data_IF_175067166268
#
_entry.id   IF_175067166268
#
_cell.length_a   1.000
_cell.length_b   1.000
_cell.length_c   1.000
_cell.angle_alpha   90.00
_cell.angle_beta   90.00
_cell.angle_gamma   90.00
#
_symmetry.space_group_name_H-M   'P 1'
#
loop_
_entity.id
_entity.type
_entity.pdbx_description
1 polymer ?
#
# COMPACT_ATOMS: atom_id res chain seq x y z
N UNK A 1 -2.37 14.91 -13.07
CA UNK A 1 -1.63 14.98 -14.48
C UNK A 1 -0.37 14.87 -13.91
N UNK A 2 0.08 15.95 -13.11
CA UNK A 2 2.02 15.65 -13.01
C UNK A 2 2.47 13.99 -12.14
N UNK A 3 1.46 13.66 -11.58
CA UNK A 3 1.89 12.28 -10.84
C UNK A 3 2.33 11.07 -12.15
N UNK A 4 1.83 11.44 -13.22
CA UNK A 4 2.22 10.39 -14.47
C UNK A 4 3.49 11.05 -15.55
N UNK A 5 4.61 11.91 -15.01
CA UNK A 5 5.75 11.88 -15.35
C UNK A 5 6.19 11.37 -15.33
N UNK A 6 7.65 11.01 -16.07
CA UNK A 6 8.90 10.47 -16.06
C UNK A 6 9.82 11.39 -15.23
N UNK A 7 9.75 11.64 -13.67
CA UNK A 7 10.22 11.95 -12.59
C UNK A 7 11.21 11.60 -11.61
N UNK A 8 10.94 9.80 -11.46
CA UNK A 8 11.18 8.92 -10.37
C UNK A 8 12.40 7.95 -11.21
N UNK A 9 13.69 8.13 -10.84
CA UNK A 9 14.86 6.87 -10.85
C UNK A 9 14.30 5.34 -10.40
N UNK A 10 13.87 4.91 -11.90
CA UNK A 10 13.80 3.20 -10.81
C UNK A 10 15.12 2.56 -10.41
N UNK A 11 15.26 1.74 -9.54
CA UNK A 11 16.30 1.32 -9.04
C UNK A 11 16.75 0.21 -10.25
N UNK A 12 15.56 -0.16 -10.97
CA UNK A 12 15.78 -1.42 -12.45
C UNK A 12 15.88 -0.25 -13.62
N UNK A 13 16.99 -0.14 -13.97
CA UNK A 13 16.85 0.76 -15.23
C UNK A 13 15.78 0.23 -16.33
N UNK A 14 14.68 1.77 -16.85
CA UNK A 14 13.62 0.81 -17.90
C UNK A 14 14.13 2.29 -19.18
N UNK A 15 13.42 1.53 -20.19
CA UNK A 15 13.81 2.16 -21.53
C UNK A 15 12.86 3.41 -21.33
N UNK A 16 13.14 4.33 -22.44
CA UNK A 16 12.54 5.94 -22.39
C UNK A 16 10.82 5.54 -22.91
N UNK A 17 10.76 4.60 -23.97
CA UNK A 17 9.72 3.69 -24.36
C UNK A 17 8.98 3.14 -23.57
N UNK A 18 9.40 2.17 -22.66
CA UNK A 18 8.83 1.46 -21.36
C UNK A 18 7.98 2.52 -19.89
N UNK A 19 8.87 3.05 -19.93
CA UNK A 19 8.51 4.51 -18.93
C UNK A 19 7.33 5.09 -19.13
N UNK A 20 7.06 5.38 -20.55
CA UNK A 20 6.32 5.66 -20.81
C UNK A 20 5.00 5.06 -20.99
N UNK A 21 5.13 4.06 -21.58
CA UNK A 21 4.10 2.73 -21.31
C UNK A 21 3.44 2.37 -20.43
N UNK A 22 4.42 2.30 -19.17
CA UNK A 22 4.22 2.15 -17.82
C UNK A 22 2.74 3.50 -17.52
N UNK A 23 3.63 4.59 -17.60
CA UNK A 23 2.60 5.91 -16.87
C UNK A 23 1.62 5.85 -17.58
N UNK A 24 1.63 5.76 -19.04
CA UNK A 24 0.54 6.02 -19.87
C UNK A 24 -0.77 5.09 -19.66
N UNK A 25 -0.25 3.42 -19.76
CA UNK A 25 -1.18 2.40 -19.00
C UNK A 25 -1.77 2.71 -17.80
N UNK A 26 -0.88 3.30 -16.90
CA UNK A 26 -1.46 3.67 -15.40
C UNK A 26 -2.63 4.96 -15.22
N UNK A 27 -2.06 5.63 -16.10
CA UNK A 27 -2.85 6.76 -16.24
C UNK A 27 -4.59 6.59 -16.72
N UNK A 28 -4.50 5.56 -18.15
CA UNK A 28 -5.80 4.94 -18.59
C UNK A 28 -6.58 3.96 -17.46
N UNK A 29 -5.83 3.51 -16.60
CA UNK A 29 -6.12 2.58 -15.46
C UNK A 29 -7.29 3.59 -14.73
N UNK A 30 -6.33 4.54 -14.23
CA UNK A 30 -7.01 5.66 -13.61
C UNK A 30 -8.02 6.29 -13.59
N UNK A 31 -8.30 7.10 -15.18
CA UNK A 31 -9.33 7.10 -15.74
C UNK A 31 -10.29 7.29 -16.49
N UNK A 32 -10.20 5.25 -16.04
CA UNK A 32 -11.64 4.45 -16.65
C UNK A 32 -12.90 4.63 -15.59
N UNK A 33 -13.74 5.58 -15.82
CA UNK A 33 -14.97 5.38 -15.13
C UNK A 33 -15.77 4.91 -14.93
N UNK A 34 -15.55 3.46 -15.98
CA UNK A 34 -16.55 2.70 -16.29
C UNK A 34 -16.52 1.51 -15.11
N UNK A 35 -15.40 1.45 -14.14
CA UNK A 35 -14.82 0.76 -13.07
C UNK A 35 -15.28 1.26 -11.90
N UNK A 36 -16.31 1.03 -11.33
CA UNK A 36 -17.15 1.32 -10.49
C UNK A 36 -16.21 1.15 -9.00
N UNK A 37 -15.67 1.76 -8.11
CA UNK A 37 -14.83 1.49 -7.35
C UNK A 37 -14.36 0.46 -6.58
N UNK A 38 -15.60 -0.42 -6.93
CA UNK A 38 -15.82 -2.42 -6.03
C UNK A 38 -14.20 -2.69 -7.59
N UNK A 39 -14.23 -2.74 -8.56
CA UNK A 39 -13.43 -3.19 -10.25
C UNK A 39 -11.85 -2.54 -9.23
N UNK A 40 -11.91 -1.56 -9.04
CA UNK A 40 -10.61 -1.34 -8.63
C UNK A 40 -9.95 -1.47 -7.20
N UNK A 41 -10.82 -1.84 -6.17
CA UNK A 41 -10.69 -2.09 -5.53
C UNK A 41 -10.12 -3.82 -5.56
N UNK A 42 -10.93 -4.55 -6.26
CA UNK A 42 -10.49 -6.17 -6.52
C UNK A 42 -9.36 -6.51 -7.40
N UNK A 43 -8.62 -5.38 -8.38
CA UNK A 43 -7.62 -5.34 -8.65
C UNK A 43 -6.19 -4.98 -7.77
N UNK A 44 -6.67 -3.99 -6.83
CA UNK A 44 -5.45 -3.53 -5.97
C UNK A 44 -5.40 -4.51 -4.81
N UNK A 45 -6.59 -5.68 -4.43
CA UNK A 45 -6.62 -6.73 -3.48
C UNK A 45 -5.88 -8.20 -4.39
N UNK A 46 -6.11 -7.73 -5.73
CA UNK A 46 -4.59 -8.50 -6.04
C UNK A 46 -3.81 -8.66 -6.73
N UNK A 47 -3.43 -7.56 -6.55
CA UNK A 47 -2.02 -6.73 -6.67
C UNK A 47 -1.20 -6.94 -5.39
N UNK A 48 -1.91 -6.77 -4.14
CA UNK A 48 -1.85 -6.77 -2.96
C UNK A 48 -1.74 -8.25 -2.38
N UNK A 49 -2.29 -9.38 -2.68
CA UNK A 49 -1.73 -10.72 -2.61
C UNK A 49 -0.92 -11.16 -3.34
N UNK A 50 -0.69 -11.39 -4.56
CA UNK A 50 0.33 -11.26 -5.57
C UNK A 50 1.57 -11.28 -4.75
N UNK A 51 2.06 -9.49 -4.86
CA UNK A 51 2.82 -8.43 -4.43
C UNK A 51 3.31 -9.21 -2.99
N UNK A 52 2.60 -9.25 -2.03
CA UNK A 52 3.05 -9.16 -0.74
C UNK A 52 3.39 -7.50 -0.08
N UNK A 53 3.35 -6.72 -1.63
CA UNK A 53 3.95 -5.29 -0.94
C UNK A 53 2.74 -4.40 -0.45
N UNK A 54 2.87 -4.13 0.77
CA UNK A 54 1.83 -2.97 1.52
C UNK A 54 2.21 -2.00 1.49
N UNK A 55 3.56 -0.93 0.71
CA UNK A 55 3.62 0.18 0.03
C UNK A 55 2.78 0.14 -0.84
N UNK A 56 2.95 -0.66 -2.00
CA UNK A 56 2.23 -0.95 -3.30
C UNK A 56 0.54 -0.93 -3.56
N UNK A 57 0.49 -1.53 -2.80
CA UNK A 57 -1.14 -1.83 -2.61
C UNK A 57 -1.69 -0.38 -1.72
N UNK A 58 -1.11 0.42 -0.88
CA UNK A 58 -1.47 1.62 -0.35
C UNK A 58 -1.21 2.63 -1.49
N UNK A 59 -0.59 2.96 -2.09
CA UNK A 59 -0.51 3.69 -2.44
C UNK A 59 -1.35 3.63 -4.06
N UNK A 60 -1.43 2.30 -4.84
CA UNK A 60 -2.39 1.89 -5.56
C UNK A 60 -3.99 2.30 -5.23
N UNK A 61 -4.31 1.87 -4.35
CA UNK A 61 -5.59 2.35 -3.23
C UNK A 61 -5.97 3.48 -3.29
N UNK A 62 -5.12 4.55 -2.69
CA UNK A 62 -4.90 6.04 -2.73
C UNK A 62 -5.35 6.22 -4.01
N UNK A 63 -4.36 5.91 -5.08
CA UNK A 63 -4.30 6.63 -6.00
C UNK A 63 -5.44 6.42 -6.99
N UNK A 64 -5.96 4.84 -7.30
CA UNK A 64 -6.92 4.57 -8.14
C UNK A 64 -8.15 4.44 -7.51
N UNK A 65 -8.15 4.28 -6.15
CA UNK A 65 -9.95 4.13 -5.51
C UNK A 65 -10.44 5.54 -4.78
N UNK A 66 -9.29 6.11 -4.20
CA UNK A 66 -9.41 7.54 -3.98
C UNK A 66 -9.72 8.75 -4.56
N UNK A 67 -8.65 8.53 -5.18
CA UNK A 67 -8.29 9.63 -6.24
C UNK A 67 -7.81 10.79 -5.75
N UNK A 68 -6.91 10.64 -4.78
CA UNK A 68 -5.71 11.42 -4.10
C UNK A 68 -4.83 11.61 -4.93
N UNK A 69 -4.19 12.83 -4.51
CA UNK A 69 -3.09 13.21 -5.48
C UNK A 69 -1.59 12.80 -4.68
N UNK A 70 -1.48 11.29 -5.16
CA UNK A 70 -0.35 10.63 -5.19
C UNK A 70 0.85 11.41 -4.80
N UNK A 71 1.78 11.65 -3.78
CA UNK A 71 3.47 11.92 -3.22
C UNK A 71 4.04 11.04 -4.33
N UNK A 72 5.57 11.78 -4.07
CA UNK A 72 6.86 11.07 -5.13
C UNK A 72 7.06 9.63 -3.95
N UNK A 73 7.01 9.80 -3.21
CA UNK A 73 6.96 8.69 -2.44
C UNK A 73 6.25 7.30 -2.68
N UNK A 74 4.48 7.65 -2.85
CA UNK A 74 3.90 6.93 -3.52
C UNK A 74 4.12 6.29 -4.56
N UNK A 75 4.44 7.34 -5.76
CA UNK A 75 5.28 7.32 -7.17
C UNK A 75 5.98 6.27 -7.09
N UNK A 76 7.31 5.86 -5.93
CA UNK A 76 8.05 5.44 -5.56
C UNK A 76 7.78 3.67 -5.71
N UNK A 77 6.78 3.63 -4.58
CA UNK A 77 6.54 2.71 -4.39
C UNK A 77 5.93 2.15 -5.44
N UNK A 78 5.00 2.74 -6.12
CA UNK A 78 3.98 2.16 -7.26
C UNK A 78 5.15 1.48 -8.65
N UNK A 79 6.45 2.24 -9.00
CA UNK A 79 7.12 1.98 -9.70
C UNK A 79 7.68 0.74 -9.41
N UNK A 80 8.52 0.77 -8.47
CA UNK A 80 9.23 -0.51 -7.97
C UNK A 80 8.40 -1.78 -7.72
N UNK A 81 7.21 -1.38 -6.90
CA UNK A 81 6.30 -2.68 -6.61
C UNK A 81 5.86 -3.12 -8.00
N UNK A 82 5.09 -2.61 -8.79
CA UNK A 82 4.94 -3.15 -9.93
C UNK A 82 5.52 -3.22 -11.26
N UNK A 83 7.34 -2.86 -10.57
CA UNK A 83 8.11 -3.34 -11.82
C UNK A 83 8.11 -5.14 -10.99
N UNK A 84 8.50 -5.43 -9.72
CA UNK A 84 8.75 -6.02 -9.29
C UNK A 84 7.32 -7.47 -9.62
N UNK A 85 6.37 -7.00 -10.30
CA UNK A 85 5.21 -7.73 -10.01
C UNK A 85 5.38 -8.25 -11.30
N UNK A 86 5.08 -6.94 -12.30
CA UNK A 86 5.22 -7.54 -13.66
C UNK A 86 6.65 -8.38 -14.77
N UNK A 87 7.76 -7.94 -13.97
CA UNK A 87 8.79 -9.03 -13.66
C UNK A 87 8.09 -10.11 -13.82
N UNK A 88 8.11 -10.52 -12.84
CA UNK A 88 7.74 -11.68 -11.92
C UNK A 88 6.34 -12.81 -12.88
N UNK A 89 5.71 -11.74 -13.53
CA UNK A 89 4.40 -12.34 -14.53
C UNK A 89 4.96 -12.55 -15.54
N UNK A 90 6.23 -11.85 -16.56
CA UNK A 90 6.69 -11.89 -17.59
C UNK A 90 7.80 -12.70 -17.75
N UNK A 91 7.95 -13.79 -19.09
CA UNK A 91 9.13 -14.29 -18.90
C UNK A 91 10.45 -13.99 -19.15
N UNK A 92 11.35 -14.49 -18.53
CA UNK A 92 12.59 -14.42 -17.82
C UNK A 92 13.04 -15.98 -18.48
N UNK A 93 14.55 -15.76 -18.63
CA UNK A 93 15.77 -16.54 -18.64
C UNK A 93 15.42 -18.28 -17.95
N UNK A 94 14.77 -17.83 -16.68
CA UNK A 94 14.45 -18.71 -15.49
C UNK A 94 12.97 -19.60 -15.27
N UNK A 95 12.43 -18.78 -16.27
CA UNK A 95 10.71 -18.94 -16.52
C UNK A 95 10.39 -19.24 -17.64
N UNK A 96 11.28 -19.82 -18.38
CA UNK A 96 10.96 -20.37 -19.69
C UNK A 96 9.54 -21.13 -20.11
N UNK A 97 8.41 -20.63 -20.82
CA UNK A 97 7.59 -21.17 -21.41
C UNK A 97 7.60 -21.39 -22.69
N UNK A 98 8.71 -20.94 -23.45
CA UNK A 98 8.85 -21.11 -24.91
C UNK A 98 8.36 -19.29 -25.40
N UNK A 99 8.10 -18.38 -24.88
CA UNK A 99 7.94 -17.39 -25.16
C UNK A 99 9.44 -16.26 -25.41
N UNK A 100 9.75 -14.96 -25.73
CA UNK A 100 10.92 -14.07 -26.31
C UNK A 100 10.85 -13.63 -24.51
N UNK A 101 12.47 -13.94 -24.52
CA UNK A 101 12.41 -13.37 -23.07
C UNK A 101 12.57 -11.76 -23.21
N UNK A 102 11.63 -11.58 -22.00
CA UNK A 102 11.43 -9.59 -21.95
C UNK A 102 13.02 -9.63 -20.80
N UNK A 103 13.63 -8.64 -21.29
CA UNK A 103 14.89 -8.16 -20.51
C UNK A 103 14.19 -6.94 -19.26
N UNK A 104 15.11 -6.73 -18.34
CA UNK A 104 14.72 -6.07 -17.31
C UNK A 104 14.72 -4.69 -17.65
N UNK A 105 15.08 -4.20 -18.35
CA UNK A 105 15.03 -2.97 -18.96
C UNK A 105 13.47 -2.64 -20.22
N UNK A 106 13.16 -3.89 -20.66
CA UNK A 106 12.19 -3.91 -21.12
C UNK A 106 10.48 -4.34 -20.69
N UNK A 107 10.53 -4.50 -19.22
CA UNK A 107 9.61 -4.48 -18.23
C UNK A 107 8.48 -3.71 -18.53
N UNK A 108 8.99 -2.76 -18.43
CA UNK A 108 7.65 -1.93 -18.43
C UNK A 108 6.97 -1.25 -19.96
N UNK A 109 8.15 -1.98 -21.08
CA UNK A 109 7.30 -1.88 -22.40
C UNK A 109 5.87 -2.68 -22.46
N UNK A 110 5.97 -3.92 -21.61
CA UNK A 110 4.55 -4.85 -21.66
C UNK A 110 3.19 -4.76 -20.68
N UNK A 111 3.99 -3.50 -20.13
CA UNK A 111 2.93 -2.98 -18.84
C UNK A 111 1.80 -3.05 -19.21
N UNK A 112 0.92 -2.34 -20.35
CA UNK A 112 -0.23 -2.80 -20.79
C UNK A 112 -0.77 -4.33 -20.81
N UNK A 113 -0.01 -5.55 -21.22
CA UNK A 113 -0.30 -6.86 -21.00
C UNK A 113 -0.27 -7.12 -19.85
N UNK A 114 0.67 -7.03 -18.93
CA UNK A 114 0.76 -7.04 -17.46
C UNK A 114 -0.58 -6.50 -16.29
N UNK A 115 -1.36 -5.47 -17.16
CA UNK A 115 -2.45 -5.18 -16.40
C UNK A 115 -3.61 -5.38 -17.09
N UNK A 116 -4.00 -5.65 -18.20
CA UNK A 116 -4.39 -6.65 -18.97
C UNK A 116 -4.67 -7.65 -17.94
N UNK A 117 -3.69 -8.63 -17.91
CA UNK A 117 -3.37 -9.82 -16.81
C UNK A 117 -4.26 -9.32 -15.97
N UNK A 118 -3.74 -8.36 -14.86
CA UNK A 118 -3.85 -8.41 -13.76
C UNK A 118 -5.28 -7.78 -13.27
N UNK A 119 -6.64 -7.37 -14.70
CA UNK A 119 -7.72 -6.65 -14.87
C UNK A 119 -8.47 -7.96 -14.99
N UNK A 120 -8.07 -9.02 -15.66
CA UNK A 120 -8.69 -10.02 -16.17
C UNK A 120 -8.89 -10.94 -15.18
N UNK A 121 -7.90 -11.38 -13.83
CA UNK A 121 -8.10 -12.25 -13.02
C UNK A 121 -8.34 -11.56 -11.81
N UNK A 122 -8.21 -10.43 -11.37
CA UNK A 122 -9.14 -9.72 -10.88
C UNK A 122 -10.24 -9.68 -10.36
N UNK A 123 -11.34 -9.94 -11.98
CA UNK A 123 -12.41 -10.14 -11.75
C UNK A 123 -13.07 -11.70 -11.47
N UNK A 124 -12.27 -12.41 -11.17
CA UNK A 124 -12.48 -13.94 -10.88
C UNK A 124 -12.34 -14.13 -9.11
N UNK A 125 -12.00 -13.01 -8.31
CA UNK A 125 -11.52 -12.54 -7.39
C UNK A 125 -12.98 -12.37 -6.57
N UNK A 126 -13.29 -13.23 -5.49
CA UNK A 126 -14.21 -12.52 -4.51
C UNK A 126 -14.34 -10.94 -3.55
N UNK A 127 -14.82 -10.10 -4.29
CA UNK A 127 -14.29 -8.58 -3.21
C UNK A 127 -15.24 -8.79 -1.72
N UNK A 128 -15.47 -9.68 -1.48
CA UNK A 128 -16.25 -9.78 0.02
C UNK A 128 -15.92 -9.54 1.13
N UNK A 129 -14.04 -10.17 1.26
CA UNK A 129 -13.33 -10.00 2.09
C UNK A 129 -12.57 -8.29 2.19
N UNK A 130 -12.40 -7.82 1.65
CA UNK A 130 -11.44 -6.69 1.42
C UNK A 130 -12.30 -5.25 2.09
N UNK A 131 -12.11 -5.43 3.43
CA UNK A 131 -12.85 -4.22 4.32
C UNK A 131 -11.58 -3.39 4.56
N UNK A 132 -11.52 -1.97 4.04
CA UNK A 132 -10.56 -1.12 4.68
C UNK A 132 -11.07 -0.35 5.82
N UNK A 133 -10.59 -0.61 6.74
CA UNK A 133 -10.81 0.21 8.36
C UNK A 133 -9.59 1.12 8.18
N UNK A 134 -10.44 2.51 8.79
CA UNK A 134 -9.67 4.01 9.23
C UNK A 134 -8.64 3.12 10.29
N UNK A 135 -7.24 3.72 9.93
CA UNK A 135 -6.14 3.56 11.22
C UNK A 135 -6.14 5.12 11.17
N UNK A 136 -6.24 5.64 12.38
CA UNK A 136 -5.60 6.90 12.93
C UNK A 136 -4.76 6.55 13.77
N UNK A 137 -3.80 7.13 13.57
CA UNK A 137 -2.21 7.70 14.14
C UNK A 137 -2.44 8.99 14.88
N UNK A 138 -1.90 8.23 16.57
CA UNK A 138 -1.82 9.21 17.85
C UNK A 138 -0.22 9.41 17.78
N UNK A 139 0.23 10.33 18.17
CA UNK A 139 1.17 11.37 18.20
C UNK A 139 1.73 12.57 18.60
N UNK A 140 2.87 13.20 19.35
CA UNK A 140 2.80 14.63 19.63
C UNK A 140 2.73 15.39 18.87
N UNK A 141 2.19 16.62 18.69
CA UNK A 141 1.82 18.05 17.89
C UNK A 141 3.00 17.91 17.00
N UNK A 142 3.34 17.99 16.05
CA UNK A 142 4.40 18.50 15.33
C UNK A 142 5.63 17.10 15.03
N UNK A 143 5.44 16.04 15.50
CA UNK A 143 6.93 14.88 15.91
C UNK A 143 6.31 14.18 14.28
N UNK A 144 7.27 13.22 13.64
CA UNK A 144 7.38 12.44 12.59
C UNK A 144 6.88 11.38 13.46
N UNK A 145 6.10 10.84 13.23
CA UNK A 145 5.22 9.10 13.21
C UNK A 145 6.53 8.22 13.19
N UNK A 146 7.66 7.45 13.70
CA UNK A 146 8.18 7.14 13.17
C UNK A 146 8.33 5.11 13.51
N UNK A 147 7.76 5.48 15.26
CA UNK A 147 7.90 4.16 15.95
C UNK A 147 6.65 3.76 16.50
N UNK A 148 5.90 2.41 15.48
CA UNK A 148 4.39 2.79 15.35
C UNK A 148 4.15 1.48 15.94
N UNK A 149 3.22 1.53 17.39
CA UNK A 149 3.05 0.87 18.23
C UNK A 149 1.55 0.62 19.05
N UNK A 150 0.86 -0.55 19.01
CA UNK A 150 -0.51 -0.94 19.27
C UNK A 150 -0.48 -1.03 21.22
N UNK A 151 -1.30 0.22 21.20
CA UNK A 151 -2.11 -0.41 22.77
C UNK A 151 -2.95 -1.21 22.97
N UNK A 152 -2.99 -2.01 24.21
CA UNK A 152 -4.07 -3.20 24.15
C UNK A 152 -5.63 -2.68 24.38
N UNK A 153 -6.59 -2.93 23.81
CA UNK A 153 -7.68 -2.85 23.26
C UNK A 153 -8.20 -1.45 22.36
N UNK A 154 -7.42 -0.84 22.02
CA UNK A 154 -7.43 0.17 20.81
C UNK A 154 -7.40 -0.35 19.03
N UNK A 155 -7.58 -0.04 18.79
CA UNK A 155 -7.52 -0.05 16.83
C UNK A 155 -6.67 0.96 16.51
N UNK A 156 -6.48 2.01 17.44
CA UNK A 156 -5.37 3.19 16.57
C UNK A 156 -4.63 2.57 17.05
N UNK A 157 -2.98 3.36 16.54
CA UNK A 157 -1.59 2.99 16.13
C UNK A 157 -1.11 4.27 16.68
N UNK A 158 -0.05 4.39 17.76
CA UNK A 158 0.16 5.52 18.51
C UNK A 158 1.97 5.52 18.11
N UNK A 159 2.36 6.41 18.38
CA UNK A 159 4.43 6.89 18.33
C UNK A 159 4.24 5.94 19.80
N UNK A 160 5.92 5.23 19.76
CA UNK A 160 6.08 4.98 20.68
C UNK A 160 6.43 5.88 22.04
N UNK A 161 7.08 6.71 21.40
CA UNK A 161 7.31 8.32 22.45
C UNK A 161 6.40 8.54 23.45
N UNK A 162 4.63 8.89 22.54
CA UNK A 162 3.84 9.70 23.35
C UNK A 162 3.30 8.69 24.18
N UNK A 163 3.12 7.18 23.96
CA UNK A 163 2.78 6.23 24.40
C UNK A 163 3.53 5.92 26.12
N UNK A 164 4.95 6.22 25.75
CA UNK A 164 5.92 6.14 26.82
C UNK A 164 6.26 7.15 27.85
N UNK A 165 5.96 8.49 27.42
CA UNK A 165 6.07 9.95 27.91
C UNK A 165 4.32 9.43 28.98
N UNK A 166 3.45 9.50 28.22
CA UNK A 166 1.91 8.95 29.20
C UNK A 166 2.21 7.83 30.41
N UNK A 167 3.35 7.10 30.32
CA UNK A 167 3.45 6.08 31.27
C UNK A 167 4.43 7.00 32.28
N UNK A 168 4.76 7.67 32.28
CA UNK A 168 6.36 8.29 32.54
C UNK A 168 5.60 9.71 33.42
N UNK A 169 3.93 10.17 33.04
CA UNK A 169 3.56 11.12 33.93
C UNK A 169 2.76 10.67 34.38
N UNK A 170 1.90 9.10 34.64
CA UNK A 170 0.90 8.16 35.46
C UNK A 170 -0.42 8.84 33.81
N UNK A 171 -0.49 9.05 33.10
CA UNK A 171 -1.57 9.40 32.78
C UNK A 171 -2.15 8.35 31.99
N UNK A 172 -3.42 7.91 31.79
CA UNK A 172 -4.08 6.54 31.00
C UNK A 172 -4.63 7.22 29.78
N UNK A 173 -4.14 6.14 28.58
CA UNK A 173 -4.76 6.65 27.47
C UNK A 173 -6.18 5.76 27.69
N UNK A 174 -7.23 6.81 27.24
CA UNK A 174 -8.79 6.16 27.07
C UNK A 174 -9.00 4.92 26.67
N UNK A 175 -9.72 4.04 26.79
CA UNK A 175 -10.33 3.30 26.44
C UNK A 175 -9.03 2.02 26.31
N UNK A 176 -7.68 2.17 26.84
CA UNK A 176 -6.82 1.26 26.89
C UNK A 176 -7.40 -0.24 27.90
N UNK A 177 -7.72 -1.40 27.12
CA UNK A 177 -7.90 -2.74 27.71
C UNK A 177 -6.83 -2.84 29.32
N UNK A 178 -5.63 -2.21 29.31
CA UNK A 178 -5.08 -2.97 30.64
C UNK A 178 -5.24 -1.69 31.86
N UNK A 179 -5.09 -2.48 32.90
CA UNK A 179 -5.30 -1.47 34.10
C UNK A 179 -4.08 -0.60 33.85
N UNK A 180 -2.69 -1.49 34.37
CA UNK A 180 -1.51 -0.86 34.23
C UNK A 180 -0.72 -0.94 32.94
N UNK A 181 -0.74 -0.15 32.61
CA UNK A 181 -0.07 0.57 31.31
C UNK A 181 1.26 0.13 31.15
N UNK A 182 2.14 -0.51 30.69
CA UNK A 182 3.72 -0.69 31.03
C UNK A 182 4.16 -0.44 29.29
N UNK A 183 5.80 -0.55 29.50
CA UNK A 183 6.42 -0.54 28.34
C UNK A 183 6.32 -2.12 27.41
N UNK A 184 6.43 -2.89 27.97
CA UNK A 184 5.95 -4.43 27.75
C UNK A 184 4.32 -4.53 27.43
N UNK A 185 3.63 -3.94 27.65
CA UNK A 185 2.18 -4.05 27.18
C UNK A 185 1.83 -3.47 25.87
N UNK A 186 2.71 -2.82 25.21
CA UNK A 186 3.09 -2.36 23.98
C UNK A 186 3.17 -3.77 23.00
N UNK A 187 2.45 -3.42 21.68
CA UNK A 187 3.34 -4.17 20.46
C UNK A 187 3.67 -3.25 19.56
N UNK A 188 4.69 -4.08 18.75
CA UNK A 188 5.11 -3.38 17.60
C UNK A 188 3.86 -3.20 16.01
N UNK A 189 3.99 -2.64 15.55
CA UNK A 189 2.79 -2.17 14.75
C UNK A 189 3.62 -2.34 13.33
N UNK A 190 4.11 -3.24 12.88
CA UNK A 190 5.17 -3.54 11.62
C UNK A 190 3.92 -3.74 10.56
N UNK A 191 3.07 -3.98 10.45
CA UNK A 191 2.25 -4.17 9.02
C UNK A 191 1.70 -2.33 9.03
N UNK A 192 2.04 -1.50 10.08
CA UNK A 192 1.79 0.18 9.67
C UNK A 192 2.64 0.63 9.17
N UNK A 193 3.89 0.11 10.15
CA UNK A 193 5.57 0.89 10.08
C UNK A 193 5.64 0.57 8.42
N UNK A 194 5.62 -0.75 7.60
CA UNK A 194 5.88 -0.83 6.22
C UNK A 194 4.80 0.46 5.35
N UNK A 195 3.49 0.47 5.62
CA UNK A 195 2.54 1.18 4.88
C UNK A 195 3.31 2.63 5.02
N UNK A 196 3.45 3.47 6.22
CA UNK A 196 4.29 4.24 6.38
C UNK A 196 5.55 4.87 5.44
N UNK A 197 5.91 3.66 5.29
CA UNK A 197 7.29 3.97 4.40
C UNK A 197 6.59 4.82 2.84
N UNK A 198 5.42 4.20 2.68
CA UNK A 198 4.63 5.05 0.89
C UNK A 198 4.14 6.01 1.59
N UNK A 199 3.91 6.76 3.10
CA UNK A 199 2.61 7.87 3.22
C UNK A 199 3.88 8.82 3.45
N UNK A 200 2.97 10.19 3.22
CA UNK A 200 3.71 11.31 3.85
C UNK A 200 3.48 11.89 5.09
N UNK A 201 4.67 12.27 5.47
CA UNK A 201 4.94 12.30 7.20
C UNK A 201 3.45 13.01 7.90
N UNK A 202 2.79 13.81 6.80
CA UNK A 202 1.75 14.70 7.34
C UNK A 202 0.32 13.95 7.77
N UNK A 203 0.38 12.60 7.11
CA UNK A 203 -0.91 11.84 7.53
C UNK A 203 -1.21 11.58 8.77
N UNK A 204 -2.31 11.93 9.33
CA UNK A 204 -3.23 11.14 10.55
C UNK A 204 -3.57 10.30 10.55
N UNK A 205 -4.28 9.73 9.05
CA UNK A 205 -5.64 8.59 9.15
C UNK A 205 -4.63 8.26 7.87
N UNK A 206 -5.53 6.27 7.56
CA UNK A 206 -5.38 6.20 6.25
C UNK A 206 -5.90 4.85 6.71
N UNK A 207 -6.94 4.29 5.38
CA UNK A 207 -7.63 3.06 5.13
C UNK A 207 -6.32 1.92 5.13
N UNK A 208 -6.42 1.61 6.06
CA UNK A 208 -5.58 -0.42 6.09
C UNK A 208 -6.90 -0.95 5.60
N UNK A 209 -6.94 -2.26 5.09
CA UNK A 209 -7.23 -3.51 4.66
C UNK A 209 -7.06 -4.39 6.05
N UNK A 210 -8.14 -4.79 6.25
CA UNK A 210 -8.58 -5.33 7.28
C UNK A 210 -9.27 -7.12 6.81
N UNK A 211 -8.46 -8.53 7.31
CA UNK A 211 -9.38 -9.41 6.85
C UNK A 211 -10.53 -9.90 7.60
N UNK A 212 -11.64 -9.98 7.02
CA UNK A 212 -13.18 -9.65 7.80
C UNK A 212 -12.99 -11.15 8.96
N UNK A 213 -12.01 -11.71 8.90
CA UNK A 213 -11.71 -12.74 10.89
C UNK A 213 -11.64 -11.73 11.85
N UNK A 214 -10.97 -10.43 11.42
CA UNK A 214 -10.89 -9.97 12.76
C UNK A 214 -12.33 -8.76 12.94
N UNK A 215 -13.09 -9.05 12.37
CA UNK A 215 -14.09 -8.20 12.88
C UNK A 215 -15.15 -8.56 12.90
N UNK A 216 -14.93 -9.67 14.15
CA UNK A 216 -16.08 -10.21 15.00
C UNK A 216 -15.37 -10.12 16.34
N UNK A 217 -15.57 -9.08 16.93
CA UNK A 217 -15.13 -8.27 17.96
C UNK A 217 -15.89 -7.19 18.54
N UNK A 218 -17.15 -6.52 18.33
CA UNK A 218 -17.82 -5.69 19.04
C UNK A 218 -19.18 -6.41 18.33
N UNK A 219 -20.05 -6.67 19.29
CA UNK A 219 -20.96 -6.51 19.95
C UNK A 219 -21.62 -6.19 21.25
#
# INVERSE_FOLDING_TARGET
MEFYFNDVVSSVQQSQKGLRAFFSSLYAINDREERSGDGLNKVTAYIRKLSGCNPLAQSLHQLLCRNEVGTRTQKVAIVEGLYNLFRELLPSLHKRRGDKIIEDSEVFENAPVCWAYLLSEAKKESSQHEVYVPIVLNSQPGERFCDPVRVPGLPDVFEREYVLQKIKDGERIPNCSVEILTETSMSRASDVERILLSLPPFIKTFPKWASSGLVTGQK
#
